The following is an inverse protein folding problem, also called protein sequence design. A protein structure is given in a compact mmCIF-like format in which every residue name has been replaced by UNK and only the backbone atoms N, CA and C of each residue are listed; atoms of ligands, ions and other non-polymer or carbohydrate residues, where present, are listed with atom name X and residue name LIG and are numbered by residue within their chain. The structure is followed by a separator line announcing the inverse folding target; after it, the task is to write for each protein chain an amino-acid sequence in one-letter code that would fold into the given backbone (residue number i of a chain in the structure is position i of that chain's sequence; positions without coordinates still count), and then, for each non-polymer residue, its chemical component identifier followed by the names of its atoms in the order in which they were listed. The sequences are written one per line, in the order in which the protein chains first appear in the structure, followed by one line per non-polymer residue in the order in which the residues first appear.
data_IF_408027692673
#
_entry.id   IF_408027692673
#
_cell.length_a   1.000
_cell.length_b   1.000
_cell.length_c   1.000
_cell.angle_alpha   90.00
_cell.angle_beta   90.00
_cell.angle_gamma   90.00
#
_symmetry.space_group_name_H-M   'P 1'
#
loop_
_entity.id
_entity.type
_entity.pdbx_description
1 polymer ?
#
# COMPACT_ATOMS: atom_id res chain seq x y z
N UNK A 1 -33.43 -4.25 -33.33
CA UNK A 1 -33.03 -2.97 -32.88
C UNK A 1 -32.29 -2.61 -31.92
N UNK A 2 -30.82 -3.05 -31.75
CA UNK A 2 -30.19 -2.91 -30.51
C UNK A 2 -29.06 -2.21 -31.47
N UNK A 3 -29.05 -1.02 -30.86
CA UNK A 3 -27.37 -0.43 -31.32
C UNK A 3 -27.71 0.87 -30.18
N UNK A 4 -26.57 0.85 -29.51
CA UNK A 4 -25.19 2.15 -29.31
C UNK A 4 -25.76 2.82 -27.98
N UNK A 5 -25.34 2.50 -27.24
CA UNK A 5 -24.75 3.64 -25.95
C UNK A 5 -23.30 3.27 -26.14
N UNK A 6 -22.03 4.35 -26.47
CA UNK A 6 -21.16 3.84 -26.61
C UNK A 6 -20.61 5.26 -25.51
N UNK A 7 -19.79 5.14 -24.77
CA UNK A 7 -18.63 6.20 -24.03
C UNK A 7 -18.70 7.50 -24.27
N UNK A 8 -19.07 7.91 -23.03
CA UNK A 8 -18.84 9.21 -22.49
C UNK A 8 -17.72 9.02 -21.21
N UNK A 9 -16.65 8.84 -21.60
CA UNK A 9 -15.30 8.71 -20.70
C UNK A 9 -15.02 10.42 -20.13
N UNK A 10 -15.36 10.76 -19.24
CA UNK A 10 -15.18 12.11 -18.93
C UNK A 10 -13.62 11.74 -17.97
N UNK A 11 -12.78 12.13 -18.91
CA UNK A 11 -11.54 13.01 -18.70
C UNK A 11 -11.32 13.61 -17.51
N UNK A 12 -10.98 13.31 -16.36
CA UNK A 12 -11.32 13.90 -15.03
C UNK A 12 -10.22 14.31 -15.10
N UNK A 13 -9.84 15.73 -15.14
CA UNK A 13 -8.52 16.30 -15.09
C UNK A 13 -8.26 16.88 -13.61
N UNK A 14 -7.35 16.55 -13.44
CA UNK A 14 -6.52 16.76 -11.28
C UNK A 14 -6.22 17.94 -11.58
N UNK A 15 -6.28 18.71 -11.91
CA UNK A 15 -5.32 20.15 -11.85
C UNK A 15 -5.72 21.18 -12.86
N UNK A 16 -7.01 21.67 -11.81
CA UNK A 16 -7.80 22.79 -12.37
C UNK A 16 -7.09 23.73 -12.54
N UNK A 17 -5.96 24.42 -13.19
CA UNK A 17 -5.34 25.48 -13.52
C UNK A 17 -5.60 25.62 -15.17
N UNK A 18 -5.86 26.69 -15.40
CA UNK A 18 -5.38 27.28 -16.65
C UNK A 18 -4.55 27.85 -16.73
N UNK A 19 -3.87 28.37 -17.86
CA UNK A 19 -2.59 28.44 -18.54
C UNK A 19 -2.51 30.09 -18.14
N UNK A 20 -1.98 30.60 -17.23
CA UNK A 20 -1.82 32.13 -17.39
C UNK A 20 -0.71 32.38 -18.06
N UNK A 21 -0.69 33.20 -19.14
CA UNK A 21 0.19 34.16 -20.12
C UNK A 21 0.81 34.87 -18.82
N UNK A 22 1.95 34.32 -18.64
CA UNK A 22 3.18 35.69 -18.34
C UNK A 22 4.53 35.98 -18.87
N UNK A 23 4.16 37.56 -19.80
CA UNK A 23 4.89 38.34 -20.05
C UNK A 23 5.70 39.07 -19.17
N UNK A 24 6.79 38.46 -18.40
CA UNK A 24 7.69 39.41 -17.79
C UNK A 24 9.15 39.75 -18.79
N UNK A 25 10.17 40.94 -18.67
CA UNK A 25 11.16 41.55 -19.15
C UNK A 25 12.06 40.05 -19.40
N UNK A 26 12.97 40.37 -20.39
CA UNK A 26 14.40 39.67 -20.25
C UNK A 26 15.11 40.60 -19.97
N UNK A 27 15.88 40.02 -18.66
CA UNK A 27 16.73 40.61 -18.02
C UNK A 27 18.44 39.89 -18.83
N UNK A 28 19.25 40.59 -18.95
CA UNK A 28 20.94 40.48 -19.75
C UNK A 28 21.22 40.33 -19.05
N UNK A 29 21.68 38.76 -18.34
CA UNK A 29 22.34 37.67 -17.30
C UNK A 29 24.15 37.94 -18.11
N UNK A 30 24.84 38.74 -17.23
CA UNK A 30 26.60 38.56 -17.75
C UNK A 30 26.98 37.36 -17.06
N UNK A 31 28.01 37.16 -17.91
CA UNK A 31 28.36 35.52 -18.24
C UNK A 31 29.04 35.04 -16.75
N UNK A 32 27.79 33.81 -16.42
CA UNK A 32 28.57 33.09 -15.37
C UNK A 32 28.91 31.75 -16.49
N UNK A 33 30.27 31.21 -15.35
CA UNK A 33 31.15 30.27 -16.28
C UNK A 33 30.07 28.83 -16.42
N UNK A 34 29.67 28.60 -17.54
CA UNK A 34 28.52 27.24 -17.36
C UNK A 34 29.06 25.88 -16.79
N UNK A 35 30.26 25.99 -17.08
CA UNK A 35 31.07 24.75 -16.61
C UNK A 35 30.93 24.19 -15.61
N UNK A 36 31.25 24.64 -14.55
CA UNK A 36 31.57 24.38 -13.57
C UNK A 36 29.80 24.94 -12.39
N UNK A 37 28.98 25.64 -13.35
CA UNK A 37 27.80 25.37 -12.33
C UNK A 37 27.03 24.38 -12.54
N UNK A 38 27.28 23.38 -13.66
CA UNK A 38 26.20 22.42 -14.40
C UNK A 38 26.46 20.75 -13.48
N UNK A 39 27.48 20.56 -12.53
CA UNK A 39 28.18 19.30 -11.84
C UNK A 39 27.96 19.49 -10.57
N UNK A 40 27.58 20.95 -10.27
CA UNK A 40 26.57 21.14 -8.85
C UNK A 40 25.42 20.94 -9.19
N UNK A 41 24.86 21.32 -9.87
CA UNK A 41 23.20 21.16 -10.14
C UNK A 41 23.06 19.58 -10.30
N UNK A 42 23.88 19.03 -11.31
CA UNK A 42 23.70 17.38 -11.57
C UNK A 42 23.24 16.71 -10.00
N UNK A 43 24.30 17.14 -8.64
CA UNK A 43 24.80 16.42 -7.96
C UNK A 43 23.85 16.40 -6.67
N UNK A 44 23.13 17.51 -6.79
CA UNK A 44 22.15 18.01 -5.84
C UNK A 44 20.65 17.32 -6.44
N UNK A 45 20.31 17.14 -7.57
CA UNK A 45 19.34 16.41 -8.29
C UNK A 45 19.04 14.81 -7.59
N UNK A 46 19.91 14.18 -7.81
CA UNK A 46 20.17 12.94 -7.65
C UNK A 46 20.38 12.49 -5.67
N UNK A 47 20.17 13.58 -4.96
CA UNK A 47 19.54 13.41 -3.66
C UNK A 47 18.56 13.20 -3.13
N UNK A 48 17.97 14.17 -4.12
CA UNK A 48 16.03 14.58 -3.74
C UNK A 48 14.97 13.19 -3.92
N UNK A 49 15.35 12.38 -5.34
CA UNK A 49 14.82 10.89 -5.83
C UNK A 49 14.46 10.39 -4.22
N UNK A 50 15.90 9.87 -3.15
CA UNK A 50 15.42 8.87 -1.98
C UNK A 50 14.72 9.02 -0.98
N UNK A 51 14.31 10.85 -1.21
CA UNK A 51 13.39 10.56 0.26
C UNK A 51 12.14 11.05 -0.60
N UNK A 52 11.67 11.62 -1.79
CA UNK A 52 10.38 11.01 -2.50
C UNK A 52 10.10 9.60 -2.31
N UNK A 53 10.92 8.69 -3.10
CA UNK A 53 10.79 7.62 -3.01
C UNK A 53 9.98 7.13 -1.40
N UNK A 54 10.58 7.36 -0.08
CA UNK A 54 10.53 6.86 1.34
C UNK A 54 8.87 7.27 1.66
N UNK A 55 8.89 8.40 1.61
CA UNK A 55 7.37 9.17 1.72
C UNK A 55 6.21 8.36 0.97
N UNK A 56 6.39 8.31 -0.60
CA UNK A 56 5.39 7.94 -1.35
C UNK A 56 5.61 6.11 -1.39
N UNK A 57 6.67 5.48 -0.99
CA UNK A 57 6.35 3.91 0.04
C UNK A 57 5.72 3.92 1.02
N UNK A 58 5.71 4.84 2.00
CA UNK A 58 5.25 4.84 3.40
C UNK A 58 3.92 5.25 3.06
N UNK A 59 3.44 5.78 2.13
CA UNK A 59 1.86 6.29 1.80
C UNK A 59 1.25 4.77 1.03
N UNK A 60 1.60 4.15 0.27
CA UNK A 60 1.35 3.31 -0.34
C UNK A 60 1.23 2.18 0.75
N UNK A 61 2.06 1.92 1.73
CA UNK A 61 2.18 0.71 2.71
C UNK A 61 0.85 1.28 3.95
N UNK A 62 0.76 2.32 4.04
CA UNK A 62 0.13 2.96 4.98
C UNK A 62 -1.52 2.38 4.19
N UNK A 63 -1.94 2.72 2.97
CA UNK A 63 -2.79 2.58 2.27
C UNK A 63 -3.30 0.84 1.84
N UNK A 64 -2.28 0.51 2.36
CA UNK A 64 -2.39 -1.46 2.33
C UNK A 64 -2.59 -1.87 2.94
N UNK A 65 -2.11 -1.35 3.97
CA UNK A 65 -2.31 -1.75 5.50
C UNK A 65 -3.82 -1.43 5.73
N UNK A 66 -4.56 -0.14 5.65
CA UNK A 66 -5.94 -0.05 5.82
C UNK A 66 -6.84 -0.89 4.97
N UNK A 67 -6.10 -1.24 3.72
CA UNK A 67 -7.18 -1.83 2.79
C UNK A 67 -7.26 -3.76 3.60
N UNK A 68 -6.42 -4.31 3.88
CA UNK A 68 -5.98 -5.14 4.82
C UNK A 68 -6.91 -5.28 6.02
N UNK A 69 -6.92 -4.26 6.98
CA UNK A 69 -7.64 -3.92 7.88
C UNK A 69 -9.69 -3.51 7.29
N UNK A 70 -9.81 -3.06 6.75
CA UNK A 70 -11.09 -2.95 6.36
C UNK A 70 -11.49 -4.46 5.59
N UNK A 71 -10.65 -5.13 5.22
CA UNK A 71 -11.65 -6.91 4.83
C UNK A 71 -11.63 -7.61 6.05
N UNK A 72 -10.22 -7.36 7.04
CA UNK A 72 -10.40 -8.05 8.17
C UNK A 72 -11.66 -7.54 9.04
N UNK A 73 -12.27 -6.45 9.18
CA UNK A 73 -13.07 -5.73 10.30
C UNK A 73 -14.43 -6.19 9.23
N UNK A 74 -14.57 -5.98 8.02
CA UNK A 74 -15.67 -6.67 7.41
C UNK A 74 -16.22 -8.05 7.67
N UNK A 75 -15.17 -9.29 7.91
CA UNK A 75 -15.08 -10.60 7.71
C UNK A 75 -15.50 -10.99 9.06
N UNK A 76 -14.58 -9.80 10.43
CA UNK A 76 -15.24 -10.16 11.79
C UNK A 76 -16.60 -9.75 12.01
N UNK A 77 -17.15 -8.82 11.43
CA UNK A 77 -18.42 -8.04 11.19
C UNK A 77 -19.75 -9.36 10.97
N UNK A 78 -19.52 -9.44 9.53
CA UNK A 78 -20.23 -11.15 9.03
C UNK A 78 -20.54 -12.30 9.85
N UNK A 79 -19.29 -12.68 10.35
CA UNK A 79 -19.17 -13.70 11.30
C UNK A 79 -19.93 -13.39 12.87
N UNK A 80 -20.09 -12.33 13.68
CA UNK A 80 -20.16 -11.75 14.67
C UNK A 80 -21.70 -11.89 13.97
N UNK A 81 -21.95 -11.00 13.26
CA UNK A 81 -23.32 -10.29 13.03
C UNK A 81 -23.69 -11.42 12.30
N UNK A 82 -23.84 -12.25 11.87
CA UNK A 82 -24.29 -13.84 11.27
C UNK A 82 -24.96 -12.65 9.58
N UNK A 83 -24.71 -11.47 9.35
CA UNK A 83 -25.33 -11.27 7.71
C UNK A 83 -24.36 -11.24 6.73
N UNK A 84 -24.86 -11.37 5.82
CA UNK A 84 -24.58 -10.78 4.53
C UNK A 84 -23.16 -12.23 3.86
N UNK A 85 -23.30 -13.22 4.50
CA UNK A 85 -22.29 -14.16 4.49
C UNK A 85 -22.11 -14.46 2.61
N UNK A 86 -22.89 -14.20 2.32
CA UNK A 86 -22.35 -14.42 0.39
C UNK A 86 -21.65 -13.48 0.40
N UNK A 87 -21.24 -12.12 1.45
CA UNK A 87 -19.55 -11.44 0.57
C UNK A 87 -18.58 -12.18 1.52
N UNK A 88 -18.72 -12.98 2.20
CA UNK A 88 -17.52 -13.68 3.17
C UNK A 88 -16.00 -13.63 2.02
N UNK A 89 -16.90 -14.69 0.84
CA UNK A 89 -15.86 -14.83 0.44
C UNK A 89 -15.14 -13.75 -0.89
N UNK A 90 -16.00 -12.90 -0.42
CA UNK A 90 -15.58 -11.32 -1.59
C UNK A 90 -14.36 -10.63 -0.64
N UNK A 91 -14.54 -10.46 0.11
CA UNK A 91 -13.92 -10.37 1.79
C UNK A 91 -12.61 -10.97 1.78
N UNK A 92 -12.53 -12.20 1.88
CA UNK A 92 -11.54 -12.98 2.02
C UNK A 92 -10.49 -13.21 0.91
N UNK A 93 -11.16 -13.02 -0.17
CA UNK A 93 -10.02 -12.58 -1.59
C UNK A 93 -9.47 -11.71 -1.72
N UNK A 94 -10.24 -10.51 -2.06
CA UNK A 94 -9.69 -9.31 -1.18
C UNK A 94 -8.23 -8.76 -0.44
N UNK A 95 -8.63 -9.71 1.17
CA UNK A 95 -7.40 -10.07 2.25
C UNK A 95 -6.31 -11.00 1.56
N UNK A 96 -6.43 -11.89 0.60
CA UNK A 96 -5.58 -12.90 0.42
C UNK A 96 -4.75 -12.09 -0.99
N UNK A 97 -5.81 -11.21 -1.57
CA UNK A 97 -4.75 -10.49 -3.12
C UNK A 97 -4.09 -8.85 -1.93
N UNK A 98 -4.48 -8.30 -1.10
CA UNK A 98 -3.53 -7.53 -0.77
C UNK A 98 -2.35 -8.10 0.16
N UNK A 99 -2.39 -9.46 0.89
CA UNK A 99 -1.20 -10.17 1.14
C UNK A 99 -0.64 -10.46 0.35
N UNK A 100 -0.94 -10.87 -0.75
CA UNK A 100 -0.05 -10.96 -1.77
C UNK A 100 0.83 -9.92 -2.27
N UNK A 101 0.79 -8.85 -1.76
CA UNK A 101 1.43 -7.28 -2.21
C UNK A 101 2.25 -6.88 -1.04
N UNK A 102 1.94 -7.69 -0.03
CA UNK A 102 2.41 -6.65 1.42
C UNK A 102 4.16 -6.97 1.05
N UNK A 103 4.33 -8.19 1.34
CA UNK A 103 5.82 -8.05 0.71
C UNK A 103 6.59 -7.67 0.31
N UNK A 104 5.95 -6.80 -0.59
CA UNK A 104 7.11 -5.60 -1.30
C UNK A 104 6.68 -4.10 -0.93
N UNK A 105 6.02 -4.02 -0.17
CA UNK A 105 5.87 -2.39 0.49
C UNK A 105 6.71 -1.75 1.40
N UNK A 106 7.62 -2.93 1.43
CA UNK A 106 9.01 -2.65 2.79
C UNK A 106 10.08 -2.71 2.04
N UNK A 107 10.91 -2.00 1.03
CA UNK A 107 11.68 -1.79 0.15
C UNK A 107 13.24 -1.43 1.47
N UNK A 108 14.29 -1.51 1.39
CA UNK A 108 15.08 -0.64 1.96
C UNK A 108 15.17 0.81 1.72
N UNK A 109 15.50 1.18 2.75
CA UNK A 109 15.41 2.58 2.94
C UNK A 109 14.02 3.18 3.10
N UNK A 110 12.89 2.52 3.08
CA UNK A 110 11.49 3.32 2.95
C UNK A 110 11.06 3.56 4.56
N UNK A 111 11.99 3.48 5.56
CA UNK A 111 11.46 3.89 6.39
C UNK A 111 11.50 5.82 7.15
N UNK A 112 10.38 6.01 6.99
CA UNK A 112 10.23 7.39 7.61
C UNK A 112 10.41 7.79 8.80
N UNK A 113 10.08 8.87 9.51
CA UNK A 113 10.29 9.59 10.80
C UNK A 113 8.95 9.02 11.56
N UNK A 114 7.92 9.22 10.74
CA UNK A 114 6.98 9.24 11.72
C UNK A 114 6.00 7.69 11.45
N UNK A 115 6.27 6.73 11.09
CA UNK A 115 6.33 5.36 10.43
C UNK A 115 6.10 4.37 11.68
N UNK A 116 5.10 3.59 12.35
CA UNK A 116 4.71 2.80 13.23
C UNK A 116 5.32 1.25 12.60
N UNK A 117 6.21 1.44 11.51
CA UNK A 117 7.02 0.42 10.83
C UNK A 117 8.23 0.34 11.95
N UNK A 118 8.67 -0.52 12.38
CA UNK A 118 9.82 -0.87 13.70
C UNK A 118 11.44 -0.81 12.67
N UNK A 119 12.27 -0.31 13.00
CA UNK A 119 13.11 -0.78 12.47
C UNK A 119 13.79 -2.26 12.16
N UNK A 120 13.21 -3.21 13.00
CA UNK A 120 13.53 -4.56 13.16
C UNK A 120 13.18 -4.96 11.52
N UNK A 121 12.20 -4.45 11.06
CA UNK A 121 11.88 -4.68 9.70
C UNK A 121 12.80 -5.12 8.87
N UNK A 122 13.90 -4.28 8.63
CA UNK A 122 14.95 -4.20 7.91
C UNK A 122 16.42 -4.42 8.61
N UNK A 123 16.20 -4.67 9.81
CA UNK A 123 17.30 -5.47 10.73
C UNK A 123 16.86 -6.63 10.76
N UNK A 124 15.94 -7.23 11.05
CA UNK A 124 15.77 -8.84 10.94
C UNK A 124 15.13 -9.22 10.08
N UNK A 125 15.69 -9.26 9.20
CA UNK A 125 15.10 -9.56 7.66
C UNK A 125 13.81 -10.98 7.26
N UNK A 126 15.21 -11.68 7.98
CA UNK A 126 14.70 -12.96 7.92
C UNK A 126 13.09 -13.60 8.95
N UNK A 127 13.23 -12.93 9.93
CA UNK A 127 12.50 -12.94 10.93
C UNK A 127 11.20 -12.18 10.00
N UNK A 128 11.01 -11.14 9.61
CA UNK A 128 9.87 -10.66 9.30
C UNK A 128 9.26 -11.06 7.78
N UNK A 129 10.42 -11.77 7.29
CA UNK A 129 9.55 -12.22 5.84
C UNK A 129 8.89 -13.60 6.31
N UNK A 130 9.73 -14.10 7.37
CA UNK A 130 8.91 -15.46 7.83
C UNK A 130 7.47 -15.17 8.49
N UNK A 131 7.38 -13.75 9.07
CA UNK A 131 5.84 -13.58 9.59
C UNK A 131 5.14 -13.28 8.36
N UNK A 132 5.71 -12.71 7.17
CA UNK A 132 5.14 -12.10 5.43
C UNK A 132 3.91 -13.30 5.55
N UNK A 133 5.20 -14.30 5.63
CA UNK A 133 4.47 -15.80 4.45
C UNK A 133 3.72 -16.41 5.33
N UNK A 134 3.36 -15.88 6.91
CA UNK A 134 2.58 -17.11 8.01
C UNK A 134 1.07 -16.23 7.57
N UNK A 135 1.55 -14.60 7.12
CA UNK A 135 0.39 -14.18 6.61
C UNK A 135 -0.13 -14.44 5.37
N UNK A 136 0.68 -14.28 4.51
CA UNK A 136 0.25 -14.83 3.07
C UNK A 136 -0.72 -15.92 2.98
N UNK A 137 0.00 -17.18 3.55
CA UNK A 137 -0.37 -18.55 4.05
C UNK A 137 -2.09 -18.09 4.35
N UNK A 138 -2.15 -17.91 5.74
CA UNK A 138 -3.27 -17.62 6.35
C UNK A 138 -4.50 -16.74 5.85
N UNK A 139 -4.27 -15.65 4.87
CA UNK A 139 -5.02 -15.11 4.22
C UNK A 139 -5.18 -15.86 3.05
N UNK A 140 -4.53 -16.63 2.31
CA UNK A 140 -4.66 -18.20 0.97
C UNK A 140 -5.40 -18.46 2.30
N UNK A 141 -5.76 -19.22 3.08
CA UNK A 141 -6.37 -20.32 3.48
C UNK A 141 -8.06 -19.76 3.62
N UNK A 142 -7.70 -18.46 4.44
CA UNK A 142 -9.18 -17.87 4.83
C UNK A 142 -9.97 -17.92 3.15
N UNK A 143 -9.17 -17.26 2.22
CA UNK A 143 -10.13 -17.11 0.75
C UNK A 143 -10.56 -18.22 0.43
N UNK A 144 -9.53 -19.83 0.49
CA UNK A 144 -9.90 -20.98 0.15
C UNK A 144 -11.13 -21.53 1.85
N UNK A 145 -11.21 -21.49 2.38
CA UNK A 145 -12.65 -21.64 3.14
C UNK A 145 -13.36 -20.89 3.20
N UNK A 146 -13.76 -19.43 2.99
CA UNK A 146 -14.61 -19.03 2.75
C UNK A 146 -15.51 -18.76 1.61
N UNK A 147 -14.59 -19.87 0.17
CA UNK A 147 -15.13 -20.34 -0.92
C UNK A 147 -15.88 -21.58 -1.10
N UNK A 148 -15.36 -22.18 -0.07
CA UNK A 148 -16.10 -23.40 0.28
C UNK A 148 -17.79 -23.64 0.66
N UNK A 149 -17.83 -21.98 1.75
CA UNK A 149 -18.66 -21.99 2.03
C UNK A 149 -18.87 -23.21 3.64
N UNK A 150 -18.08 -23.38 3.40
CA UNK A 150 -17.81 -24.62 5.14
C UNK A 150 -17.31 -23.72 6.40
N UNK A 151 -18.45 -23.42 7.09
CA UNK A 151 -18.08 -22.89 8.55
C UNK A 151 -17.46 -23.35 9.27
N UNK A 152 -17.34 -24.66 9.07
CA UNK A 152 -16.39 -25.47 10.28
C UNK A 152 -14.85 -25.25 9.35
N UNK A 153 -14.41 -24.73 8.28
CA UNK A 153 -13.18 -24.41 7.94
C UNK A 153 -13.11 -22.73 8.08
N UNK A 154 -13.78 -22.18 7.78
CA UNK A 154 -13.96 -20.50 8.05
C UNK A 154 -13.68 -20.49 9.28
N UNK A 155 -14.45 -20.89 10.72
CA UNK A 155 -13.70 -20.81 12.26
C UNK A 155 -12.02 -20.85 12.09
N UNK A 156 -11.69 -21.79 11.77
CA UNK A 156 -10.12 -21.78 12.19
C UNK A 156 -9.60 -21.23 11.28
N UNK A 157 -9.86 -20.58 10.26
CA UNK A 157 -9.29 -20.01 8.93
C UNK A 157 -8.68 -18.35 9.25
N UNK A 158 -10.29 -18.09 10.15
CA UNK A 158 -10.19 -16.92 10.46
C UNK A 158 -9.41 -16.59 11.87
N UNK A 159 -9.13 -17.63 12.88
CA UNK A 159 -8.25 -17.28 13.66
C UNK A 159 -6.93 -17.55 13.31
N UNK A 160 -6.62 -18.55 12.38
CA UNK A 160 -4.99 -18.10 11.78
C UNK A 160 -4.86 -17.06 11.35
N UNK A 161 -5.59 -16.52 10.60
CA UNK A 161 -5.61 -15.25 10.13
C UNK A 161 -5.13 -14.04 10.93
N UNK A 162 -6.31 -13.86 12.31
CA UNK A 162 -5.82 -13.15 13.35
C UNK A 162 -4.55 -13.13 13.71
N UNK A 163 -4.08 -14.33 14.20
CA UNK A 163 -2.92 -14.60 14.57
C UNK A 163 -1.78 -14.39 14.33
N UNK A 164 -2.26 -14.58 13.03
CA UNK A 164 -0.92 -14.07 11.83
C UNK A 164 -0.11 -12.39 11.75
N UNK A 165 -2.14 -11.62 11.85
CA UNK A 165 -1.42 -10.62 11.89
C UNK A 165 -1.20 -10.03 13.01
N UNK A 166 -1.40 -10.76 14.17
CA UNK A 166 -1.22 -10.25 15.78
C UNK A 166 0.44 -10.60 15.93
N UNK A 167 0.80 -11.58 15.45
CA UNK A 167 2.45 -12.11 15.82
C UNK A 167 3.27 -10.82 15.40
N UNK A 168 2.67 -10.40 13.40
CA UNK A 168 3.37 -9.58 12.89
C UNK A 168 3.83 -8.63 13.60
N UNK A 169 2.78 -7.78 13.99
CA UNK A 169 2.59 -6.83 14.76
C UNK A 169 2.86 -6.67 16.07
N UNK A 170 3.23 -7.54 16.92
CA UNK A 170 3.77 -7.84 18.02
C UNK A 170 5.30 -7.61 18.02
N UNK A 171 6.13 -7.65 16.80
CA UNK A 171 7.54 -7.52 16.75
C UNK A 171 7.82 -6.54 15.67
N UNK A 172 7.17 -6.59 14.52
CA UNK A 172 7.48 -5.12 14.12
C UNK A 172 6.66 -3.79 13.65
N UNK A 173 5.61 -3.58 14.72
CA UNK A 173 4.57 -2.64 15.02
C UNK A 173 5.11 -1.71 15.74
N UNK A 174 5.33 -0.68 15.77
CA UNK A 174 6.12 0.74 16.89
C UNK A 174 4.38 0.50 17.53
N UNK A 175 3.94 0.52 18.57
CA UNK A 175 2.29 1.23 19.46
C UNK A 175 2.95 2.81 19.77
N UNK A 176 2.33 3.41 19.65
CA UNK A 176 2.35 4.74 20.25
C UNK A 176 1.64 4.51 21.41
#
# INVERSE_FOLDING_TARGET
MLAKKAADRATYNVNGQEPGHLSGPVGRNEGVDMKKGWLVVMLAALSASAWADGEAEYKYREGIMKSAGGHMSSMVAILRGRVHFDNLAIHARGMADVAGIMPTVFPEGSRVSDTESSPEIWSDREGFDAAMDQFVAAANQMAVAAESGDMGQVGPAMQALGKSCKGCHDDYRITK
#
